data_IF_387359418141
#
_entry.id   IF_387359418141
#
_cell.length_a   1.000
_cell.length_b   1.000
_cell.length_c   1.000
_cell.angle_alpha   90.00
_cell.angle_beta   90.00
_cell.angle_gamma   90.00
#
_symmetry.space_group_name_H-M   'P 1'
#
loop_
_entity.id
_entity.type
_entity.pdbx_description
1 polymer ?
#
# COMPACT_ATOMS: atom_id res chain seq x y z
N UNK A 1 7.47 1.09 -15.76
CA UNK A 1 6.49 0.37 -14.72
C UNK A 1 5.91 -0.68 -14.92
N UNK A 2 6.08 -1.45 -14.83
CA UNK A 2 5.30 -2.77 -15.26
C UNK A 2 3.29 -2.34 -14.88
N UNK A 3 2.79 -2.94 -16.11
CA UNK A 3 1.63 -2.08 -16.17
C UNK A 3 0.28 -2.90 -15.86
N UNK A 4 0.36 -3.76 -14.43
CA UNK A 4 -0.60 -4.33 -14.01
C UNK A 4 -0.73 -4.48 -12.40
N UNK A 5 -0.56 -3.63 -11.99
CA UNK A 5 -1.52 -3.49 -10.57
C UNK A 5 -2.84 -3.06 -10.43
N UNK A 6 -3.40 -4.38 -10.37
CA UNK A 6 -5.23 -3.75 -10.55
C UNK A 6 -5.34 -2.93 -9.57
N UNK A 7 -5.12 -2.71 -8.38
CA UNK A 7 -5.08 -2.13 -7.06
C UNK A 7 -5.61 -2.62 -6.32
N UNK A 8 -5.31 -1.96 -4.80
CA UNK A 8 -5.62 -2.61 -3.84
C UNK A 8 -6.88 -3.09 -3.33
N UNK A 9 -7.67 -2.44 -4.16
CA UNK A 9 -9.30 -2.34 -3.99
C UNK A 9 -9.68 -3.53 -4.70
N UNK A 10 -9.65 -3.58 -6.28
CA UNK A 10 -9.08 -4.84 -6.66
C UNK A 10 -8.84 -5.96 -6.49
N UNK A 11 -7.93 -6.45 -5.62
CA UNK A 11 -7.21 -7.63 -4.92
C UNK A 11 -7.85 -7.60 -3.24
N UNK A 12 -8.38 -6.98 -3.45
CA UNK A 12 -9.04 -6.79 -1.48
C UNK A 12 -7.54 -6.91 -0.83
N UNK A 13 -6.72 -6.19 -0.80
CA UNK A 13 -5.77 -6.40 -0.14
C UNK A 13 -4.97 -7.81 -0.16
N UNK A 14 -5.25 -8.17 -0.76
CA UNK A 14 -5.11 -10.09 -1.01
C UNK A 14 -3.58 -9.76 -1.94
N UNK A 15 -2.50 -8.93 -1.03
CA UNK A 15 -1.13 -9.23 -2.15
C UNK A 15 -0.24 -10.49 -1.77
N UNK A 16 0.37 -10.62 -2.43
CA UNK A 16 1.36 -11.89 -2.78
C UNK A 16 2.16 -12.00 -1.49
N UNK A 17 2.96 -11.10 -1.65
CA UNK A 17 3.65 -11.08 0.13
C UNK A 17 3.30 -10.77 1.64
N UNK A 18 2.01 -10.72 1.73
CA UNK A 18 1.65 -10.46 3.35
C UNK A 18 1.74 -11.83 3.64
N UNK A 19 1.66 -12.78 3.25
CA UNK A 19 1.86 -13.91 4.20
C UNK A 19 3.41 -14.32 4.52
N UNK A 20 4.11 -13.42 3.74
CA UNK A 20 5.70 -13.39 4.87
C UNK A 20 6.09 -12.98 5.63
N UNK A 21 4.69 -11.83 5.97
CA UNK A 21 4.78 -11.30 7.48
C UNK A 21 3.57 -11.73 8.53
N UNK A 22 2.75 -12.90 8.13
CA UNK A 22 2.24 -14.00 8.80
C UNK A 22 0.28 -13.25 8.86
N UNK A 23 0.57 -12.40 7.29
CA UNK A 23 -1.13 -12.00 7.32
C UNK A 23 -1.49 -12.26 6.24
N UNK A 24 -2.85 -12.43 6.08
CA UNK A 24 -3.87 -13.14 5.39
C UNK A 24 -4.27 -11.80 4.25
N UNK A 25 -3.98 -10.35 4.94
CA UNK A 25 -4.55 -9.84 3.91
C UNK A 25 -3.44 -8.51 4.48
N UNK A 26 -3.03 -7.24 3.55
CA UNK A 26 -2.26 -6.29 3.90
C UNK A 26 -2.68 -5.65 4.87
N UNK A 27 -2.23 -5.02 5.82
CA UNK A 27 -2.23 -4.56 7.19
C UNK A 27 -2.97 -3.03 6.60
N UNK A 28 -2.52 -2.42 5.79
CA UNK A 28 -2.45 -0.91 5.29
C UNK A 28 -3.63 -1.15 4.69
N UNK A 29 -4.22 -1.75 3.91
CA UNK A 29 -5.66 -2.04 3.55
C UNK A 29 -7.03 -2.61 4.17
N UNK A 30 -6.22 -3.38 5.23
CA UNK A 30 -7.31 -3.49 6.34
C UNK A 30 -7.55 -2.16 6.91
N UNK A 31 -6.29 -1.17 7.41
CA UNK A 31 -6.64 0.12 8.03
C UNK A 31 -7.07 0.76 7.06
N UNK A 32 -7.36 1.18 6.01
CA UNK A 32 -7.77 2.06 5.11
C UNK A 32 -9.77 1.36 5.60
N UNK A 33 -9.81 0.26 5.28
CA UNK A 33 -11.43 -0.21 5.35
C UNK A 33 -12.38 0.00 6.80
N UNK A 34 -10.73 -0.26 8.24
CA UNK A 34 -11.60 -0.07 9.47
C UNK A 34 -11.55 1.30 9.52
N UNK A 35 -10.64 2.16 9.06
CA UNK A 35 -11.23 3.66 8.81
C UNK A 35 -12.04 4.05 8.25
N UNK A 36 -12.91 3.62 7.46
CA UNK A 36 -13.88 3.97 6.60
C UNK A 36 -13.07 4.35 4.98
N UNK A 37 -11.73 4.63 4.96
CA UNK A 37 -11.45 5.32 3.78
C UNK A 37 -11.37 4.85 2.73
N UNK A 38 -11.62 5.29 1.00
CA UNK A 38 -12.04 4.91 -0.10
C UNK A 38 -10.32 4.89 -0.24
N UNK A 39 -9.47 5.27 0.27
CA UNK A 39 -8.33 4.83 -0.26
C UNK A 39 -7.03 5.20 1.11
N UNK A 40 -5.95 5.31 1.07
CA UNK A 40 -4.81 5.77 1.87
C UNK A 40 -4.44 7.29 1.76
N UNK A 41 -4.90 8.20 0.58
CA UNK A 41 -5.22 8.97 0.00
C UNK A 41 -5.75 10.12 1.36
N UNK A 42 -7.28 9.60 1.86
CA UNK A 42 -7.94 10.38 3.09
C UNK A 42 -7.17 10.30 4.11
N UNK A 43 -6.11 9.99 4.15
CA UNK A 43 -5.51 9.39 5.54
C UNK A 43 -4.37 10.91 5.63
N UNK A 44 -4.56 11.85 6.85
CA UNK A 44 -3.64 13.06 7.14
C UNK A 44 -2.13 12.63 7.18
N UNK A 45 -2.06 11.58 7.78
CA UNK A 45 -0.57 11.24 8.32
C UNK A 45 0.17 10.10 7.04
N UNK A 46 -0.52 10.22 5.62
CA UNK A 46 -0.36 9.37 4.32
C UNK A 46 1.26 10.02 4.02
N UNK A 47 2.57 9.67 4.22
CA UNK A 47 2.86 8.50 4.11
C UNK A 47 2.95 7.82 5.61
N UNK A 48 2.35 6.73 6.25
CA UNK A 48 2.25 6.49 8.02
C UNK A 48 3.58 5.29 7.85
N UNK A 49 3.69 5.55 9.50
CA UNK A 49 5.04 4.20 9.59
C UNK A 49 4.45 3.05 9.18
N UNK A 50 3.52 2.48 9.21
CA UNK A 50 2.32 1.50 9.08
C UNK A 50 2.61 0.79 7.29
N UNK A 51 3.02 2.12 6.81
CA UNK A 51 3.03 2.00 5.43
C UNK A 51 4.31 1.87 4.65
N UNK A 52 5.04 2.47 5.64
CA UNK A 52 6.55 2.88 5.22
C UNK A 52 6.81 1.16 5.47
N UNK A 53 6.56 0.71 6.87
CA UNK A 53 7.54 -0.63 7.47
C UNK A 53 7.34 -2.08 6.60
N UNK A 54 6.07 -1.65 6.23
CA UNK A 54 5.25 -2.49 5.29
C UNK A 54 5.86 -2.92 4.01
N UNK A 55 7.10 -3.26 3.81
CA UNK A 55 8.01 -3.77 2.53
C UNK A 55 7.57 -5.10 1.80
N UNK A 56 7.35 -5.54 0.85
CA UNK A 56 7.33 -6.47 -0.10
C UNK A 56 8.82 -7.28 -0.24
N UNK A 57 9.05 -8.26 0.81
CA UNK A 57 10.74 -9.37 0.49
C UNK A 57 11.39 -9.32 -0.68
N UNK A 58 10.63 -9.05 -1.93
CA UNK A 58 11.44 -8.82 -3.06
C UNK A 58 11.72 -7.92 -3.04
N UNK A 59 12.16 -6.70 -2.97
CA UNK A 59 11.94 -5.28 -3.62
C UNK A 59 13.51 -4.76 -2.50
N UNK A 60 14.18 -4.58 -3.29
CA UNK A 60 15.25 -3.14 -2.70
C UNK A 60 14.87 -2.36 -1.45
N UNK A 61 15.49 -1.70 -0.46
CA UNK A 61 15.18 -0.75 0.05
C UNK A 61 14.73 0.52 -1.08
N UNK A 62 15.56 1.15 -2.01
CA UNK A 62 15.77 1.94 -3.09
C UNK A 62 14.33 1.79 -3.66
N UNK A 63 14.03 -0.07 -4.32
CA UNK A 63 12.55 -0.23 -5.13
C UNK A 63 11.52 0.09 -4.10
N UNK A 64 11.47 -0.05 -3.04
CA UNK A 64 10.13 0.28 -1.90
C UNK A 64 10.13 1.82 -1.41
N UNK A 65 10.84 2.03 -1.43
CA UNK A 65 10.89 3.94 -1.64
C UNK A 65 10.56 4.44 -2.45
N UNK A 66 10.94 4.04 -3.88
CA UNK A 66 10.70 4.66 -5.11
C UNK A 66 9.00 4.12 -5.54
N UNK A 67 8.32 2.74 -4.62
CA UNK A 67 7.22 2.24 -4.86
C UNK A 67 6.35 3.11 -4.11
N UNK A 68 6.53 3.84 -2.76
CA UNK A 68 6.14 4.54 -2.03
C UNK A 68 5.59 5.98 -2.24
N UNK A 69 6.68 7.04 -3.24
CA UNK A 69 6.60 7.65 -3.55
C UNK A 69 5.54 7.99 -4.59
N UNK A 70 6.02 6.92 -5.55
CA UNK A 70 4.49 6.66 -7.01
C UNK A 70 3.68 6.45 -6.36
N UNK A 71 2.95 5.73 -5.36
CA UNK A 71 2.08 5.50 -4.78
C UNK A 71 1.47 6.76 -4.51
N UNK A 72 2.64 7.78 -3.71
CA UNK A 72 2.05 9.14 -3.26
C UNK A 72 1.59 10.25 -4.52
N UNK A 73 2.39 9.96 -5.12
CA UNK A 73 1.59 10.96 -6.49
C UNK A 73 0.39 10.40 -7.03
N UNK A 74 0.20 9.40 -6.87
CA UNK A 74 -0.98 8.51 -7.64
C UNK A 74 -1.90 9.19 -6.59
N UNK A 75 -2.13 8.92 -5.53
CA UNK A 75 -3.26 8.93 -4.28
C UNK A 75 -3.26 10.49 -4.11
N UNK A 76 -2.18 11.60 -4.17
CA UNK A 76 -2.42 13.13 -4.08
C UNK A 76 -3.23 14.06 -5.21
N UNK A 77 -3.27 13.22 -6.64
CA UNK A 77 -4.09 13.34 -7.59
C UNK A 77 -5.53 12.94 -7.33
N UNK A 78 -5.92 12.34 -6.44
CA UNK A 78 -7.22 11.96 -6.48
C UNK A 78 -8.06 12.62 -5.47
N UNK A 79 -7.17 13.95 -4.93
CA UNK A 79 -8.09 15.06 -3.92
C UNK A 79 -8.56 15.17 -4.74
#
# INVERSE_FOLDING_TARGET
>A
MNNECAGCNAIEGKVYWAQHIGADVCPVYKCVKEKGYQNCGDCSQIPCELWVSLKDPSLSEEEHQKSIQDRLLILKGLR
#
